data_IF_820093785511
#
_entry.id   IF_820093785511
#
_cell.length_a   1.000
_cell.length_b   1.000
_cell.length_c   1.000
_cell.angle_alpha   90.00
_cell.angle_beta   90.00
_cell.angle_gamma   90.00
#
_symmetry.space_group_name_H-M   'P 1'
#
loop_
_entity.id
_entity.type
_entity.pdbx_description
1 polymer ?
#
# COMPACT_ATOMS: atom_id res chain seq x y z
N UNK A 1 29.31 19.50 -14.67
CA UNK A 1 29.46 21.24 -15.07
C UNK A 1 29.33 21.97 -13.96
N UNK A 2 29.23 23.53 -14.06
CA UNK A 2 28.87 24.37 -12.91
C UNK A 2 27.28 24.82 -12.91
N UNK A 3 26.93 24.90 -12.03
CA UNK A 3 25.46 25.46 -11.74
C UNK A 3 25.22 26.89 -11.73
N UNK A 4 23.95 27.13 -12.91
CA UNK A 4 24.51 28.53 -13.19
C UNK A 4 23.80 29.43 -12.42
N UNK A 5 23.01 28.94 -10.94
CA UNK A 5 22.92 29.37 -10.12
C UNK A 5 23.55 30.06 -9.34
N UNK A 6 24.28 29.10 -8.40
CA UNK A 6 24.96 28.82 -7.23
C UNK A 6 27.16 29.23 -7.68
N UNK A 7 26.95 28.68 -8.91
CA UNK A 7 28.57 28.65 -9.53
C UNK A 7 29.06 27.07 -8.96
N UNK A 8 28.39 26.02 -8.10
CA UNK A 8 29.11 24.99 -7.30
C UNK A 8 29.00 23.50 -8.67
N UNK A 9 30.34 22.84 -8.15
CA UNK A 9 30.68 22.12 -9.34
C UNK A 9 29.69 21.07 -9.13
N UNK A 10 28.83 20.38 -9.70
CA UNK A 10 28.00 19.48 -9.96
C UNK A 10 27.71 18.13 -11.21
N UNK A 11 27.58 17.31 -10.76
CA UNK A 11 28.50 16.16 -11.65
C UNK A 11 27.48 16.35 -12.96
N UNK A 12 28.16 15.82 -14.10
CA UNK A 12 27.73 15.94 -15.70
C UNK A 12 26.47 15.65 -15.97
N UNK A 13 25.88 14.63 -15.13
CA UNK A 13 24.61 13.85 -14.89
C UNK A 13 23.43 14.34 -14.41
N UNK A 14 23.84 15.23 -13.63
CA UNK A 14 23.22 15.91 -12.72
C UNK A 14 22.36 16.44 -13.21
N UNK A 15 20.47 16.19 -12.98
CA UNK A 15 19.31 16.87 -13.11
C UNK A 15 19.04 18.27 -12.22
N UNK A 16 19.73 18.47 -11.25
CA UNK A 16 19.56 19.17 -10.07
C UNK A 16 20.80 19.71 -9.74
N UNK A 17 21.32 20.77 -9.15
CA UNK A 17 22.13 21.44 -8.20
C UNK A 17 21.87 20.86 -6.74
N UNK A 18 23.34 19.91 -6.89
CA UNK A 18 23.16 19.22 -5.26
C UNK A 18 23.36 20.71 -4.04
N UNK A 19 23.72 21.46 -4.55
CA UNK A 19 23.87 22.80 -3.62
C UNK A 19 23.03 23.73 -3.45
N UNK A 20 21.91 24.22 -4.26
CA UNK A 20 20.94 25.04 -4.47
C UNK A 20 19.76 24.71 -4.87
N UNK A 21 19.48 23.73 -5.53
CA UNK A 21 18.31 22.69 -5.95
C UNK A 21 18.08 23.57 -7.48
N UNK A 22 18.80 24.06 -8.03
CA UNK A 22 18.41 24.48 -9.41
C UNK A 22 18.48 23.46 -10.74
N UNK A 23 17.19 23.82 -11.08
CA UNK A 23 17.78 22.65 -12.49
C UNK A 23 18.37 22.78 -13.40
N UNK A 24 19.23 21.73 -14.01
CA UNK A 24 20.36 22.10 -14.41
C UNK A 24 20.20 21.18 -15.69
N UNK A 25 19.11 20.86 -16.15
CA UNK A 25 18.76 20.77 -17.29
C UNK A 25 17.24 20.49 -17.49
N UNK A 26 17.34 21.56 -19.14
CA UNK A 26 15.74 21.78 -19.79
C UNK A 26 14.67 20.58 -19.06
N UNK A 27 14.05 20.74 -18.55
CA UNK A 27 12.95 19.79 -18.64
C UNK A 27 11.72 20.12 -19.51
N UNK A 28 12.07 19.89 -21.07
CA UNK A 28 11.70 19.68 -21.88
C UNK A 28 10.04 18.90 -22.01
N UNK A 29 8.79 19.38 -21.94
CA UNK A 29 7.65 18.42 -21.39
C UNK A 29 8.00 16.83 -22.61
N UNK A 30 8.52 16.36 -22.17
CA UNK A 30 8.72 14.59 -22.28
C UNK A 30 7.50 14.23 -22.36
N UNK A 31 7.02 13.63 -23.64
CA UNK A 31 5.87 12.74 -23.58
C UNK A 31 5.93 11.89 -22.09
N UNK A 32 4.65 11.61 -21.37
CA UNK A 32 4.27 10.73 -20.31
C UNK A 32 5.57 9.84 -19.96
N UNK A 33 6.78 9.82 -19.24
CA UNK A 33 7.41 8.39 -18.62
C UNK A 33 6.65 7.45 -18.57
N UNK A 34 6.64 6.48 -19.15
CA UNK A 34 6.32 4.46 -18.80
C UNK A 34 6.94 4.59 -17.25
N UNK A 35 6.44 4.26 -16.02
CA UNK A 35 6.39 4.12 -15.17
C UNK A 35 6.43 2.24 -14.66
N UNK A 36 7.46 1.55 -14.46
CA UNK A 36 7.49 0.08 -14.34
C UNK A 36 7.79 -0.54 -12.96
N UNK A 37 7.45 -1.11 -12.58
CA UNK A 37 7.65 -1.84 -11.13
C UNK A 37 8.53 -3.01 -11.59
N UNK A 38 9.52 -2.76 -10.70
CA UNK A 38 11.35 -3.60 -10.50
C UNK A 38 11.85 -4.66 -9.53
N UNK A 39 10.94 -3.89 -8.36
CA UNK A 39 10.97 -4.69 -6.82
C UNK A 39 9.92 -4.35 -5.96
N UNK A 40 9.82 -5.26 -5.08
CA UNK A 40 8.88 -5.73 -3.80
C UNK A 40 9.57 -6.16 -2.91
N UNK A 41 8.70 -5.26 -1.75
CA UNK A 41 8.87 -5.82 -0.26
C UNK A 41 7.38 -5.66 0.57
N UNK A 42 7.77 -6.58 1.43
CA UNK A 42 6.34 -6.42 2.48
C UNK A 42 6.84 -6.97 3.32
N UNK A 43 6.06 -6.50 4.50
CA UNK A 43 5.84 -7.47 5.82
C UNK A 43 4.50 -7.60 6.05
N UNK A 44 3.93 -8.56 6.24
CA UNK A 44 2.48 -8.44 6.73
C UNK A 44 1.98 -10.23 7.97
N UNK A 45 1.00 -10.62 7.99
CA UNK A 45 0.39 -11.06 9.25
C UNK A 45 1.13 -13.05 8.28
N UNK A 46 1.25 -12.69 7.13
CA UNK A 46 1.35 -14.38 6.52
C UNK A 46 3.17 -14.65 6.21
N UNK A 47 3.84 -13.41 6.47
CA UNK A 47 5.53 -13.63 6.09
C UNK A 47 5.69 -12.58 6.47
N UNK A 48 7.43 -12.41 6.65
CA UNK A 48 8.12 -11.42 7.11
C UNK A 48 8.82 -10.99 5.48
N UNK A 49 8.40 -11.59 4.41
CA UNK A 49 9.06 -10.94 3.32
C UNK A 49 7.35 -11.08 2.04
N UNK A 50 8.21 -10.70 1.31
CA UNK A 50 7.13 -10.28 0.03
C UNK A 50 6.57 -12.14 -0.66
N UNK A 51 7.53 -12.26 -0.84
CA UNK A 51 7.11 -13.89 -1.72
C UNK A 51 6.74 -14.61 -0.37
N UNK A 52 6.78 -14.58 0.91
CA UNK A 52 6.35 -14.99 1.91
C UNK A 52 4.89 -14.87 1.90
N UNK A 53 4.55 -13.55 1.53
CA UNK A 53 3.11 -12.82 1.64
C UNK A 53 2.51 -13.66 0.51
N UNK A 54 2.96 -13.40 -0.47
CA UNK A 54 2.37 -13.74 -1.68
C UNK A 54 1.94 -15.66 -2.11
N UNK A 55 2.68 -16.20 -1.64
CA UNK A 55 2.62 -17.67 -1.20
C UNK A 55 1.11 -18.11 -0.09
N UNK A 56 1.24 -17.50 0.71
CA UNK A 56 0.51 -17.55 2.05
C UNK A 56 -1.04 -16.94 1.25
N UNK A 57 -0.94 -15.79 0.41
CA UNK A 57 -2.52 -15.18 -0.38
C UNK A 57 -2.26 -16.43 -1.40
N UNK A 58 -1.78 -16.88 -2.23
CA UNK A 58 -1.86 -18.01 -3.25
C UNK A 58 -2.47 -19.36 -2.68
N UNK A 59 -1.63 -20.20 -1.50
CA UNK A 59 -2.33 -20.70 -0.36
C UNK A 59 -3.68 -20.87 -0.03
N UNK A 60 -3.91 -19.44 0.19
CA UNK A 60 -5.80 -19.19 1.08
C UNK A 60 -5.31 -19.50 2.35
N UNK A 61 -4.22 -19.20 2.84
CA UNK A 61 -3.88 -19.24 4.42
C UNK A 61 -4.34 -17.92 4.98
N UNK A 62 -4.63 -18.56 6.47
CA UNK A 62 -4.91 -16.87 7.18
C UNK A 62 -4.17 -16.57 7.96
N UNK A 63 -4.06 -15.19 8.13
CA UNK A 63 -2.41 -14.67 9.62
C UNK A 63 -3.82 -13.84 11.17
N UNK A 64 -4.71 -14.52 10.45
CA UNK A 64 -5.55 -13.51 11.23
C UNK A 64 -5.76 -14.63 12.42
N UNK A 65 -5.35 -14.29 13.85
CA UNK A 65 -5.14 -14.90 14.93
C UNK A 65 -5.45 -14.18 16.59
N UNK A 66 -5.74 -15.01 17.45
CA UNK A 66 -5.91 -14.02 18.47
C UNK A 66 -5.17 -12.95 19.31
N UNK A 67 -4.72 -11.80 19.08
CA UNK A 67 -3.77 -11.25 19.18
C UNK A 67 -3.23 -11.06 20.67
N UNK A 68 -2.00 -11.04 20.71
CA UNK A 68 -0.70 -11.28 21.80
C UNK A 68 0.27 -10.36 21.86
N UNK A 69 0.05 -9.24 21.14
CA UNK A 69 0.71 -7.97 21.40
C UNK A 69 0.43 -6.97 23.13
N UNK A 70 -0.91 -7.44 23.14
CA UNK A 70 -1.36 -6.99 24.66
C UNK A 70 -2.70 -7.89 25.11
N UNK A 71 -3.05 -7.84 26.14
CA UNK A 71 -4.17 -8.58 26.70
C UNK A 71 -5.61 -8.03 25.73
N UNK A 72 -6.13 -8.16 25.34
CA UNK A 72 -7.28 -7.75 25.06
C UNK A 72 -9.02 -8.69 24.89
N UNK A 73 -8.91 -9.54 26.68
CA UNK A 73 -9.27 -10.25 27.32
C UNK A 73 -10.82 -9.29 27.92
N UNK A 74 -10.44 -7.52 28.13
CA UNK A 74 -11.71 -7.06 28.14
C UNK A 74 -12.38 -6.14 26.94
N UNK A 75 -12.21 -6.66 25.89
CA UNK A 75 -12.20 -5.99 24.51
C UNK A 75 -13.56 -6.60 23.50
N UNK A 76 -14.56 -6.59 23.42
CA UNK A 76 -15.39 -7.34 22.36
C UNK A 76 -15.01 -7.53 20.98
N UNK A 77 -13.99 -7.17 20.76
CA UNK A 77 -12.25 -7.59 19.60
C UNK A 77 -11.80 -8.28 19.94
N UNK A 78 -11.38 -9.40 20.02
CA UNK A 78 -9.96 -10.03 20.39
C UNK A 78 -8.74 -10.39 19.85
N UNK A 79 -9.06 -10.20 18.23
CA UNK A 79 -8.20 -10.90 16.86
C UNK A 79 -7.39 -9.85 15.59
N UNK A 80 -6.91 -10.18 15.87
CA UNK A 80 -6.14 -9.53 14.53
C UNK A 80 -4.90 -9.97 13.91
N UNK A 81 -4.82 -9.33 12.71
CA UNK A 81 -3.29 -9.92 11.36
C UNK A 81 -2.25 -9.24 12.11
N UNK A 82 -1.93 -10.05 13.31
CA UNK A 82 -0.61 -9.30 13.45
C UNK A 82 1.12 -9.63 12.79
N UNK A 83 1.78 -9.22 12.77
CA UNK A 83 3.46 -9.31 12.33
C UNK A 83 3.97 -10.29 13.64
N UNK A 84 4.55 -11.57 13.21
CA UNK A 84 4.68 -11.83 14.38
C UNK A 84 6.30 -12.82 14.05
N UNK A 85 7.34 -12.19 15.00
CA UNK A 85 8.59 -13.02 14.65
C UNK A 85 9.49 -12.27 13.62
N UNK A 86 8.94 -10.39 14.04
CA UNK A 86 9.53 -9.41 12.88
C UNK A 86 11.26 -9.33 13.55
N UNK A 87 11.63 -8.57 13.13
CA UNK A 87 13.21 -7.60 13.54
C UNK A 87 13.30 -7.44 12.46
N UNK A 88 14.30 -5.87 12.40
CA UNK A 88 14.65 -4.90 11.83
C UNK A 88 16.24 -4.99 11.72
N UNK A 89 16.84 -5.89 12.40
CA UNK A 89 18.25 -5.56 12.84
C UNK A 89 19.11 -6.26 11.38
N UNK A 90 18.50 -6.49 10.33
CA UNK A 90 19.03 -6.80 9.30
C UNK A 90 19.23 -5.83 8.41
N UNK A 91 18.47 -4.16 8.88
CA UNK A 91 18.37 -3.33 7.80
C UNK A 91 19.12 -2.44 8.40
N UNK A 92 18.91 -2.09 9.93
CA UNK A 92 19.69 -1.06 10.47
C UNK A 92 20.12 -1.69 11.92
N UNK A 93 21.30 -0.96 12.51
CA UNK A 93 21.77 -1.37 13.76
C UNK A 93 21.08 -0.87 15.18
N UNK A 94 21.17 -1.31 16.32
CA UNK A 94 20.25 -1.47 17.07
C UNK A 94 20.37 -0.21 17.46
N UNK A 95 20.90 0.88 17.49
CA UNK A 95 20.99 2.86 17.92
C UNK A 95 20.36 3.12 17.22
N UNK A 96 20.08 2.94 15.92
CA UNK A 96 19.22 3.48 14.69
C UNK A 96 17.95 3.05 15.17
N UNK A 97 17.90 1.93 15.09
CA UNK A 97 16.44 0.68 15.51
C UNK A 97 15.77 1.57 16.47
N UNK A 98 16.04 2.26 17.76
CA UNK A 98 15.54 2.87 19.16
C UNK A 98 14.65 3.99 18.59
N UNK A 99 15.26 4.73 17.25
CA UNK A 99 14.80 5.88 16.89
C UNK A 99 13.64 6.00 15.99
N UNK A 100 13.11 4.53 15.56
CA UNK A 100 11.81 4.30 14.78
C UNK A 100 10.80 3.16 15.55
N UNK A 101 9.51 4.13 15.73
CA UNK A 101 8.98 3.47 15.50
C UNK A 101 8.34 2.14 15.13
N UNK A 102 7.31 1.28 14.98
CA UNK A 102 7.09 -0.30 14.82
C UNK A 102 6.87 0.08 13.05
N UNK A 103 5.90 0.79 13.01
CA UNK A 103 5.18 1.24 11.61
C UNK A 103 6.39 1.73 10.33
N UNK A 104 7.60 2.58 11.46
CA UNK A 104 8.71 2.85 10.49
C UNK A 104 10.18 1.45 10.11
N UNK A 105 9.90 0.91 11.25
CA UNK A 105 10.87 -0.04 11.18
C UNK A 105 10.20 -1.48 9.97
N UNK A 106 9.26 -1.34 9.72
CA UNK A 106 8.33 -1.93 8.87
C UNK A 106 8.69 -1.80 7.50
N UNK A 107 8.32 -0.16 7.66
CA UNK A 107 8.57 0.35 6.05
C UNK A 107 9.84 0.22 5.64
N UNK A 108 10.61 0.45 6.38
CA UNK A 108 12.69 0.29 6.17
C UNK A 108 12.58 -0.87 5.95
N UNK A 109 12.15 -1.84 6.29
CA UNK A 109 12.64 -3.29 6.71
C UNK A 109 12.12 -3.39 4.58
N UNK A 110 10.44 -3.13 4.87
CA UNK A 110 10.15 -3.48 2.90
C UNK A 110 10.60 -2.75 1.70
N UNK A 111 11.31 -1.69 2.26
CA UNK A 111 12.06 -0.89 1.43
C UNK A 111 13.25 -1.72 1.08
N UNK A 112 14.00 -1.65 1.80
CA UNK A 112 15.24 -2.63 1.82
C UNK A 112 15.07 -3.86 0.84
N UNK A 113 13.72 -4.79 1.10
CA UNK A 113 13.27 -5.85 0.18
C UNK A 113 13.09 -5.53 -1.19
N UNK A 114 12.24 -4.40 -1.36
CA UNK A 114 12.41 -3.85 -2.46
C UNK A 114 13.21 -3.70 -3.37
N UNK A 115 14.52 -3.20 -2.87
CA UNK A 115 15.73 -2.95 -3.52
C UNK A 115 16.48 -4.33 -3.61
N UNK A 116 16.71 -4.64 -3.02
CA UNK A 116 17.24 -6.27 -3.09
C UNK A 116 16.49 -7.39 -4.38
N UNK A 117 15.01 -7.05 -4.30
CA UNK A 117 14.24 -7.90 -5.35
C UNK A 117 15.00 -7.47 -6.94
N UNK A 118 14.72 -6.28 -6.68
CA UNK A 118 14.63 -4.91 -7.80
C UNK A 118 16.35 -5.13 -8.24
N UNK A 119 16.72 -5.96 -7.72
CA UNK A 119 18.39 -5.88 -7.35
C UNK A 119 19.07 -4.53 -7.60
N UNK A 120 18.66 -3.27 -7.40
CA UNK A 120 19.19 -2.03 -7.17
C UNK A 120 20.45 -1.98 -6.21
N UNK A 121 21.40 -1.40 -6.38
CA UNK A 121 22.23 -0.40 -5.57
C UNK A 121 21.94 0.89 -5.35
N UNK A 122 21.74 1.36 -4.13
CA UNK A 122 21.61 2.80 -4.01
C UNK A 122 22.64 3.40 -4.52
N UNK A 123 23.90 3.01 -4.28
CA UNK A 123 25.12 3.40 -4.58
C UNK A 123 25.41 3.87 -6.36
N UNK A 124 24.52 3.26 -6.88
CA UNK A 124 24.96 3.22 -8.33
C UNK A 124 23.94 4.17 -9.43
N UNK A 125 22.78 4.90 -8.30
CA UNK A 125 21.61 6.03 -8.68
C UNK A 125 22.46 7.51 -8.67
N UNK A 126 22.08 8.23 -9.03
CA UNK A 126 21.75 9.95 -8.91
C UNK A 126 20.90 10.06 -7.78
N UNK A 127 21.05 10.00 -6.59
CA UNK A 127 20.55 10.06 -4.97
C UNK A 127 19.39 11.13 -5.45
N UNK A 128 19.62 12.33 -6.24
CA UNK A 128 18.58 13.56 -6.43
C UNK A 128 17.42 13.09 -7.07
N UNK A 129 17.69 12.20 -7.52
CA UNK A 129 15.91 11.74 -8.73
C UNK A 129 15.73 10.60 -8.04
N UNK A 130 16.28 9.90 -6.99
CA UNK A 130 15.89 9.07 -5.61
C UNK A 130 14.38 9.32 -4.92
N UNK A 131 13.24 9.35 -5.21
CA UNK A 131 12.42 9.56 -4.43
C UNK A 131 11.72 8.57 -3.29
N UNK A 132 11.19 9.06 -2.33
CA UNK A 132 10.30 8.62 -1.37
C UNK A 132 9.16 8.88 -1.24
N UNK A 133 8.11 7.93 -1.45
CA UNK A 133 6.73 8.39 -0.95
C UNK A 133 5.84 7.26 -0.14
N UNK A 134 5.71 7.63 0.86
CA UNK A 134 5.21 6.40 1.86
C UNK A 134 3.92 7.10 2.61
N UNK A 135 3.25 6.36 3.12
CA UNK A 135 1.94 6.66 3.63
C UNK A 135 1.68 5.71 4.79
N UNK A 136 0.90 6.60 5.37
CA UNK A 136 0.19 5.53 7.17
C UNK A 136 -0.88 6.59 7.12
N UNK A 137 -2.10 5.53 7.84
CA UNK A 137 -2.95 6.15 8.43
C UNK A 137 -2.84 6.96 10.01
N UNK A 138 -2.28 6.14 10.95
CA UNK A 138 -2.50 6.05 12.07
C UNK A 138 -0.88 6.29 12.57
N UNK A 139 -0.26 6.43 12.10
CA UNK A 139 1.22 6.52 12.51
C UNK A 139 1.69 5.96 13.53
N UNK A 140 2.43 7.82 14.23
CA UNK A 140 3.01 6.38 15.77
C UNK A 140 2.07 6.98 16.51
N UNK A 141 0.51 6.71 16.59
CA UNK A 141 -0.33 6.69 17.70
C UNK A 141 -0.03 6.01 18.95
N UNK A 142 0.38 4.88 18.55
CA UNK A 142 0.90 3.80 19.86
C UNK A 142 1.96 4.42 20.77
N UNK A 143 2.83 5.13 19.77
CA UNK A 143 3.89 5.98 20.69
C UNK A 143 3.53 7.40 21.61
N UNK A 144 2.60 7.68 21.18
CA UNK A 144 2.35 8.86 21.72
C UNK A 144 1.48 8.45 22.96
N UNK A 145 0.55 7.08 22.66
CA UNK A 145 0.40 6.72 24.24
C UNK A 145 0.96 6.49 24.84
N UNK A 146 1.57 5.51 24.80
CA UNK A 146 2.71 4.89 25.89
C UNK A 146 3.61 6.05 26.49
N UNK A 147 3.73 7.16 25.81
CA UNK A 147 4.84 8.85 26.21
C UNK A 147 3.55 9.42 27.01
N UNK A 148 2.46 9.75 26.59
CA UNK A 148 1.26 9.71 27.93
C UNK A 148 1.24 8.92 28.95
N UNK A 149 1.44 7.75 29.17
CA UNK A 149 1.78 7.09 29.98
C UNK A 149 2.48 7.33 30.95
N UNK A 150 3.78 7.44 30.41
CA UNK A 150 4.81 7.38 31.08
C UNK A 150 5.03 9.00 31.32
N UNK A 151 4.52 10.17 30.43
CA UNK A 151 4.04 11.37 31.54
C UNK A 151 3.11 11.74 32.66
N UNK A 152 2.36 10.87 32.33
CA UNK A 152 1.46 10.55 34.15
C UNK A 152 2.02 9.73 35.04
N UNK A 153 2.40 8.80 34.71
CA UNK A 153 3.37 7.75 36.03
C UNK A 153 4.57 8.41 36.49
N UNK A 154 5.34 8.94 35.74
CA UNK A 154 6.74 9.10 36.26
C UNK A 154 7.03 10.91 35.90
N UNK A 155 5.70 11.88 35.39
CA UNK A 155 6.21 13.21 34.76
C UNK A 155 6.66 13.50 33.43
N UNK A 156 6.65 14.82 32.84
CA UNK A 156 6.74 15.14 31.19
C UNK A 156 7.93 14.77 31.11
N UNK A 157 8.99 15.26 31.77
CA UNK A 157 10.48 15.02 32.16
C UNK A 157 11.18 13.54 31.47
N UNK A 158 10.14 12.68 31.64
CA UNK A 158 10.75 11.32 31.90
C UNK A 158 10.08 10.45 30.26
N UNK A 159 9.55 11.40 29.60
CA UNK A 159 9.18 11.08 28.27
C UNK A 159 10.51 10.81 27.54
N UNK A 160 10.57 9.69 26.58
CA UNK A 160 11.47 9.29 25.73
C UNK A 160 12.12 10.84 24.96
N UNK A 161 13.31 10.76 24.50
CA UNK A 161 14.17 11.98 24.10
C UNK A 161 13.73 11.68 22.53
N UNK A 162 13.42 10.67 22.19
CA UNK A 162 13.34 9.96 20.80
C UNK A 162 11.79 10.30 20.31
N UNK A 163 10.99 10.61 20.97
CA UNK A 163 9.50 10.63 21.02
C UNK A 163 9.16 11.80 19.90
N UNK A 164 10.05 12.75 19.61
CA UNK A 164 9.76 13.99 18.15
C UNK A 164 10.26 12.52 16.65
N UNK A 165 11.46 11.73 16.91
CA UNK A 165 11.55 10.60 16.34
C UNK A 165 10.83 9.48 15.62
N UNK A 166 10.02 9.27 16.64
CA UNK A 166 9.22 8.11 16.45
C UNK A 166 7.54 8.12 16.50
N UNK A 167 6.69 9.44 16.27
CA UNK A 167 5.37 9.56 16.26
C UNK A 167 5.34 10.28 15.36
N UNK A 168 5.57 11.07 14.31
CA UNK A 168 5.23 11.76 12.97
C UNK A 168 4.78 10.97 11.76
N UNK A 169 4.52 10.80 11.42
CA UNK A 169 4.06 10.72 10.21
C UNK A 169 4.74 10.16 8.79
N UNK A 170 5.89 11.74 8.85
CA UNK A 170 6.77 11.62 8.11
C UNK A 170 7.77 10.88 7.96
N UNK A 171 7.83 10.14 9.33
CA UNK A 171 9.18 9.61 9.66
C UNK A 171 9.22 8.22 8.70
N UNK A 172 8.55 7.31 8.42
CA UNK A 172 8.92 6.37 7.28
C UNK A 172 9.42 6.86 5.99
N UNK A 173 9.64 8.03 5.42
CA UNK A 173 9.66 8.57 4.36
C UNK A 173 10.97 8.50 4.61
N UNK A 174 11.92 9.83 5.94
CA UNK A 174 12.46 10.06 6.19
C UNK A 174 13.75 8.88 6.28
N UNK A 175 13.39 8.02 7.23
CA UNK A 175 14.42 6.78 7.76
C UNK A 175 14.96 6.27 6.05
N UNK A 176 13.87 5.93 5.15
CA UNK A 176 14.24 5.17 4.02
C UNK A 176 15.03 5.89 3.14
N UNK A 177 14.95 7.34 2.94
CA UNK A 177 15.40 8.32 2.32
C UNK A 177 16.90 8.42 3.48
N UNK A 178 17.31 8.16 4.89
CA UNK A 178 18.41 8.14 5.12
C UNK A 178 19.43 6.81 5.06
N UNK A 179 18.53 5.97 5.17
CA UNK A 179 19.08 4.40 5.20
C UNK A 179 19.78 3.95 3.72
N UNK A 180 18.70 4.41 2.35
CA UNK A 180 19.04 3.89 1.41
C UNK A 180 19.65 5.28 0.22
N UNK A 181 19.79 6.68 1.04
CA UNK A 181 20.65 7.73 0.71
C UNK A 181 19.60 8.08 -0.78
N UNK A 182 18.27 8.23 -0.72
CA UNK A 182 17.32 8.47 -1.51
C UNK A 182 17.08 9.69 -1.19
N UNK A 183 17.13 10.96 -1.88
CA UNK A 183 17.88 12.18 -1.45
C UNK A 183 16.75 13.49 -2.53
N UNK A 184 15.82 12.43 -3.53
CA UNK A 184 14.84 13.07 -4.42
C UNK A 184 13.74 13.72 -3.60
N UNK A 185 12.66 14.14 -4.38
CA UNK A 185 11.47 14.16 -3.96
C UNK A 185 10.72 13.71 -2.53
N UNK A 186 10.41 13.48 -1.61
CA UNK A 186 10.38 12.85 0.24
C UNK A 186 8.73 13.23 0.49
N UNK A 187 7.86 12.91 0.64
CA UNK A 187 6.35 12.96 0.55
C UNK A 187 5.25 11.75 1.24
N UNK A 188 4.76 12.42 2.11
CA UNK A 188 3.75 11.42 2.97
C UNK A 188 2.75 11.67 2.76
N UNK A 189 1.72 10.17 2.78
CA UNK A 189 0.52 10.55 1.91
C UNK A 189 0.04 9.88 3.56
N UNK A 190 -1.72 10.54 3.51
CA UNK A 190 -2.13 10.00 4.33
C UNK A 190 -4.34 10.10 4.21
N UNK A 191 -4.58 9.22 3.64
CA UNK A 191 -5.79 9.24 3.06
C UNK A 191 -6.47 7.99 3.71
N UNK A 192 -6.69 7.93 5.14
CA UNK A 192 -6.80 6.57 5.90
C UNK A 192 -6.23 5.30 5.04
N UNK A 193 -7.78 4.42 4.48
CA UNK A 193 -7.15 3.18 4.29
C UNK A 193 -6.58 3.22 2.61
N UNK A 194 -7.39 4.49 1.40
CA UNK A 194 -6.72 4.74 0.37
C UNK A 194 -5.13 4.92 0.48
N UNK A 195 -4.28 5.25 1.82
CA UNK A 195 -2.90 5.96 1.86
C UNK A 195 -2.08 4.97 1.06
N UNK A 196 -1.76 3.77 0.73
CA UNK A 196 -0.85 3.05 0.34
C UNK A 196 -0.93 3.32 -1.26
N UNK A 197 -2.35 2.98 -2.07
CA UNK A 197 -2.80 3.26 -3.07
C UNK A 197 -1.91 4.93 -3.51
N UNK A 198 -2.50 5.63 -2.86
CA UNK A 198 -2.38 6.92 -3.07
C UNK A 198 -0.76 7.21 -3.12
N UNK A 199 -0.39 6.72 -2.42
CA UNK A 199 1.00 6.88 -2.36
C UNK A 199 1.78 6.57 -3.68
N UNK A 200 1.94 5.64 -4.16
CA UNK A 200 1.73 4.73 -5.54
C UNK A 200 1.47 5.37 -6.28
N UNK A 201 0.21 6.04 -7.00
CA UNK A 201 -0.14 6.77 -7.43
C UNK A 201 0.75 8.51 -7.94
N UNK A 202 1.16 8.64 -6.56
CA UNK A 202 1.95 10.27 -6.45
C UNK A 202 3.20 9.90 -6.78
N UNK A 203 3.97 8.54 -6.28
CA UNK A 203 5.16 8.60 -6.89
C UNK A 203 5.52 8.29 -8.67
N UNK A 204 4.23 7.67 -9.25
CA UNK A 204 4.13 7.49 -10.34
C UNK A 204 4.23 8.68 -11.14
N UNK A 205 3.32 9.63 -10.68
CA UNK A 205 3.80 11.07 -10.99
C UNK A 205 4.58 11.56 -11.30
N UNK A 206 5.47 11.55 -9.71
CA UNK A 206 6.94 11.98 -9.36
C UNK A 206 7.78 11.76 -10.41
N UNK A 207 7.34 10.40 -11.01
CA UNK A 207 8.53 9.76 -12.15
C UNK A 207 8.17 10.07 -13.21
N UNK A 208 6.88 9.90 -13.64
CA UNK A 208 6.37 10.62 -15.46
C UNK A 208 6.36 12.26 -15.40
N UNK A 209 6.80 12.90 -14.37
CA UNK A 209 6.86 14.45 -14.69
C UNK A 209 8.55 14.52 -14.62
N UNK A 210 9.38 13.39 -14.50
CA UNK A 210 10.38 13.01 -14.42
C UNK A 210 11.04 13.96 -13.27
N UNK A 211 10.56 14.54 -11.99
CA UNK A 211 11.33 15.05 -10.79
C UNK A 211 11.72 13.42 -10.58
N UNK A 212 11.52 12.52 -10.24
CA UNK A 212 12.67 11.68 -10.22
C UNK A 212 12.83 10.42 -11.27
N UNK A 213 13.68 9.66 -11.55
CA UNK A 213 13.99 8.66 -12.13
C UNK A 213 13.69 7.00 -11.56
N UNK A 214 13.81 7.04 -10.47
CA UNK A 214 13.67 5.87 -9.35
C UNK A 214 12.79 6.54 -7.87
N UNK A 215 11.67 5.91 -7.68
CA UNK A 215 11.30 5.61 -6.20
C UNK A 215 10.94 4.54 -5.50
N UNK A 216 10.88 4.73 -4.05
CA UNK A 216 10.44 3.94 -3.29
C UNK A 216 9.21 4.56 -2.91
N UNK A 217 7.80 3.70 -3.04
CA UNK A 217 6.46 3.96 -2.66
C UNK A 217 5.33 2.59 -2.08
N UNK A 218 5.04 3.39 -0.69
CA UNK A 218 3.80 2.12 -0.60
C UNK A 218 3.44 2.63 0.80
N UNK A 219 2.67 1.92 1.84
CA UNK A 219 2.12 1.95 2.81
C UNK A 219 2.93 1.20 3.86
N UNK A 220 2.70 1.74 5.42
CA UNK A 220 3.07 1.08 6.29
C UNK A 220 1.97 1.14 7.51
N UNK A 221 1.96 0.67 8.44
CA UNK A 221 1.24 1.05 9.92
C UNK A 221 1.21 -0.31 11.05
N UNK A 222 1.25 0.40 12.08
CA UNK A 222 1.23 -0.46 13.30
C UNK A 222 -0.66 0.22 13.84
N UNK A 223 -1.00 -1.00 13.75
CA UNK A 223 -2.84 -0.22 14.09
C UNK A 223 -3.01 -1.26 15.63
N UNK A 224 -2.74 -2.36 15.85
CA UNK A 224 -2.59 -3.22 16.75
C UNK A 224 -2.55 -2.90 18.17
N UNK A 225 -2.99 -2.11 19.11
CA UNK A 225 -2.63 -1.42 20.28
C UNK A 225 -4.31 -1.08 20.77
N UNK A 226 -4.68 -1.50 22.23
CA UNK A 226 -5.57 -1.25 22.88
C UNK A 226 -6.74 -0.25 22.17
N UNK A 227 -6.36 0.93 22.35
CA UNK A 227 -7.38 1.89 22.20
C UNK A 227 -7.89 2.42 20.67
N UNK A 228 -6.82 1.79 19.45
CA UNK A 228 -7.48 1.64 18.67
C UNK A 228 -8.15 0.46 18.08
N UNK A 229 -7.89 -0.44 18.88
CA UNK A 229 -8.81 -1.94 18.58
C UNK A 229 -9.90 -1.57 19.33
N UNK A 230 -10.48 -0.94 20.30
CA UNK A 230 -12.01 -0.30 21.15
C UNK A 230 -12.49 0.70 20.34
N UNK A 231 -12.00 1.81 20.05
CA UNK A 231 -12.05 2.67 19.27
C UNK A 231 -13.05 1.81 17.98
N UNK A 232 -13.09 1.24 17.13
CA UNK A 232 -13.62 0.19 16.21
C UNK A 232 -14.55 -0.48 16.79
N UNK A 233 -13.91 -1.47 17.53
CA UNK A 233 -14.75 -2.21 18.52
C UNK A 233 -16.35 -0.89 18.68
N UNK A 234 -16.19 -0.55 19.69
CA UNK A 234 -17.65 0.64 19.65
C UNK A 234 -17.85 0.97 18.69
N UNK A 235 -17.43 1.44 17.43
CA UNK A 235 -18.12 1.80 16.20
C UNK A 235 -18.58 0.70 15.66
N UNK A 236 -18.64 -0.54 16.22
CA UNK A 236 -19.41 -1.99 15.83
C UNK A 236 -18.89 -2.19 13.99
N UNK A 237 -17.51 -2.09 13.80
CA UNK A 237 -16.98 -2.12 12.93
C UNK A 237 -16.09 -3.29 12.24
N UNK A 238 -15.22 -3.70 13.03
CA UNK A 238 -14.81 -4.73 13.84
C UNK A 238 -15.13 -5.89 14.02
N UNK A 239 -14.77 -7.16 13.56
CA UNK A 239 -15.73 -8.60 13.59
C UNK A 239 -15.16 -8.89 15.30
N UNK A 240 -16.04 -9.50 15.44
CA UNK A 240 -16.41 -10.20 16.92
C UNK A 240 -16.00 -11.44 17.57
N UNK A 241 -16.36 -12.38 16.04
CA UNK A 241 -15.41 -13.55 15.54
C UNK A 241 -14.43 -14.16 16.33
N UNK A 242 -14.51 -13.88 17.45
CA UNK A 242 -12.72 -14.77 18.44
C UNK A 242 -12.97 -16.09 18.29
N UNK A 243 -13.87 -16.66 18.52
CA UNK A 243 -14.09 -17.87 18.75
C UNK A 243 -13.59 -18.88 17.13
N UNK A 244 -13.47 -18.32 16.28
CA UNK A 244 -12.70 -18.35 14.71
C UNK A 244 -12.07 -17.66 14.22
N UNK A 245 -11.12 -17.39 14.53
CA UNK A 245 -10.06 -16.18 13.83
C UNK A 245 -10.27 -16.02 12.74
N UNK A 246 -9.23 -17.21 12.11
CA UNK A 246 -9.17 -17.87 10.88
C UNK A 246 -10.43 -17.36 9.90
N UNK A 247 -11.91 -17.88 10.15
CA UNK A 247 -13.30 -17.20 9.51
C UNK A 247 -13.61 -15.92 10.07
N UNK A 248 -12.79 -14.90 10.38
CA UNK A 248 -13.50 -13.89 10.96
C UNK A 248 -13.99 -12.89 9.96
N UNK A 249 -12.87 -12.48 8.85
CA UNK A 249 -12.47 -11.99 7.89
C UNK A 249 -13.23 -12.68 6.60
N UNK A 250 -14.15 -12.29 6.16
CA UNK A 250 -15.11 -12.70 4.96
C UNK A 250 -15.57 -11.95 4.08
N UNK A 251 -14.66 -11.34 2.85
CA UNK A 251 -15.36 -10.40 2.21
C UNK A 251 -16.36 -10.65 1.32
N UNK A 252 -17.38 -10.12 1.31
CA UNK A 252 -18.64 -10.67 -0.42
C UNK A 252 -19.47 -11.51 0.79
N UNK A 253 -19.35 -12.29 1.58
CA UNK A 253 -19.95 -13.42 2.08
C UNK A 253 -21.47 -12.35 2.91
N UNK A 254 -22.52 -13.29 2.98
CA UNK A 254 -23.57 -12.88 3.57
C UNK A 254 -23.70 -12.88 4.87
N UNK A 255 -22.96 -13.59 5.53
CA UNK A 255 -22.63 -13.26 7.44
C UNK A 255 -21.39 -12.35 7.29
N UNK A 256 -20.84 -11.58 6.85
CA UNK A 256 -19.94 -10.73 6.92
C UNK A 256 -20.36 -9.67 8.39
N UNK A 257 -19.49 -9.34 9.45
CA UNK A 257 -20.36 -8.38 10.02
C UNK A 257 -19.34 -7.05 10.30
N UNK A 258 -17.93 -6.99 9.94
CA UNK A 258 -16.88 -6.23 9.72
C UNK A 258 -15.59 -6.31 9.88
N UNK A 259 -14.74 -5.67 9.74
CA UNK A 259 -13.47 -5.84 8.93
C UNK A 259 -12.35 -6.98 10.52
N UNK A 260 -11.73 -7.55 10.48
CA UNK A 260 -10.54 -7.81 11.30
C UNK A 260 -8.87 -6.37 11.02
N UNK A 261 -8.47 -6.13 11.83
CA UNK A 261 -7.42 -4.76 11.83
C UNK A 261 -6.03 -5.99 11.66
N UNK A 262 -5.42 -5.64 10.88
CA UNK A 262 -4.13 -5.80 10.39
C UNK A 262 -2.74 -5.16 10.70
N UNK A 263 -1.74 -5.38 10.75
CA UNK A 263 -0.53 -4.54 10.53
C UNK A 263 0.45 -5.14 9.16
N UNK A 264 1.12 -4.03 9.08
CA UNK A 264 2.31 -4.30 8.25
C UNK A 264 3.21 -3.04 7.28
N UNK A 265 3.70 -3.21 6.60
CA UNK A 265 4.16 -2.08 5.21
C UNK A 265 4.30 -3.50 4.18
N UNK A 266 4.40 -2.34 2.70
CA UNK A 266 4.20 -2.97 1.29
C UNK A 266 5.17 -1.78 0.76
N UNK A 267 6.56 -1.78 -0.04
CA UNK A 267 6.85 -1.43 -0.79
C UNK A 267 7.13 -1.67 -2.30
N UNK A 268 6.59 -0.58 -3.55
CA UNK A 268 6.93 -0.76 -4.40
C UNK A 268 8.42 -0.30 -4.45
N UNK A 269 9.23 -1.23 -5.20
CA UNK A 269 10.19 0.10 -6.20
C UNK A 269 9.84 0.44 -7.67
N UNK A 270 9.81 1.49 -7.88
CA UNK A 270 8.92 2.37 -8.82
C UNK A 270 10.39 2.64 -9.89
N UNK A 271 10.44 2.91 -11.54
CA UNK A 271 11.23 3.12 -12.08
C UNK A 271 10.88 4.22 -13.25
N UNK A 272 11.53 4.83 -13.73
CA UNK A 272 11.11 5.10 -14.97
C UNK A 272 11.54 4.07 -16.35
N UNK A 273 11.09 3.68 -17.35
CA UNK A 273 11.08 2.37 -17.78
C UNK A 273 12.28 2.35 -18.82
N UNK A 274 13.01 3.42 -19.05
CA UNK A 274 14.25 4.32 -19.52
C UNK A 274 15.24 3.92 -18.84
N UNK A 275 15.09 3.92 -17.51
CA UNK A 275 15.84 3.83 -16.14
C UNK A 275 15.99 2.24 -16.34
N UNK A 276 14.72 1.72 -15.89
CA UNK A 276 14.87 -0.18 -15.78
C UNK A 276 15.71 -0.46 -16.74
N UNK A 277 15.26 0.05 -18.09
CA UNK A 277 16.08 -0.98 -19.38
C UNK A 277 17.73 -0.87 -19.67
N UNK A 278 17.75 0.46 -19.08
CA UNK A 278 19.32 0.28 -19.45
C UNK A 278 20.45 -0.41 -18.07
N UNK A 279 19.72 -0.52 -17.14
CA UNK A 279 20.32 -1.50 -16.17
C UNK A 279 19.86 -2.42 -16.68
N UNK A 280 18.84 -3.43 -17.27
CA UNK A 280 18.81 -4.19 -17.16
C UNK A 280 17.97 -5.49 -15.77
N UNK A 281 16.88 -4.10 -15.27
CA UNK A 281 16.23 -4.71 -14.73
C UNK A 281 14.90 -5.79 -15.10
N UNK A 282 14.73 -6.50 -14.08
CA UNK A 282 13.44 -7.54 -13.95
C UNK A 282 12.20 -6.71 -14.13
N UNK A 283 11.20 -6.31 -14.82
CA UNK A 283 10.32 -5.40 -14.76
C UNK A 283 8.72 -6.56 -15.04
N UNK A 284 8.29 -6.43 -13.41
CA UNK A 284 7.04 -7.21 -13.24
C UNK A 284 5.47 -6.57 -13.92
N UNK A 285 5.22 -5.09 -13.49
CA UNK A 285 4.20 -4.74 -14.36
C UNK A 285 4.72 -3.07 -14.47
N UNK A 286 3.91 -2.73 -15.34
CA UNK A 286 3.95 -0.89 -15.76
C UNK A 286 2.48 -0.79 -14.61
N UNK A 287 2.86 0.15 -13.65
CA UNK A 287 1.81 1.03 -13.02
C UNK A 287 1.38 2.01 -14.21
N UNK A 288 -0.01 1.69 -15.20
CA UNK A 288 -0.18 2.27 -16.11
C UNK A 288 -1.46 3.64 -15.92
N UNK A 289 -1.68 3.27 -14.60
CA UNK A 289 -2.42 4.89 -14.21
C UNK A 289 -2.76 4.72 -12.66
N UNK A 290 -3.63 5.93 -12.44
CA UNK A 290 -4.32 6.30 -10.97
C UNK A 290 -5.23 7.05 -10.93
N UNK A 291 -5.88 7.17 -10.21
CA UNK A 291 -7.19 8.00 -9.94
C UNK A 291 -8.04 7.88 -8.67
N UNK A 292 -8.21 9.21 -8.09
CA UNK A 292 -8.44 9.45 -6.77
C UNK A 292 -9.92 9.99 -6.77
N UNK A 293 -10.44 10.16 -6.06
CA UNK A 293 -11.75 10.97 -5.87
C UNK A 293 -12.19 11.08 -4.18
N UNK A 294 -13.17 11.94 -3.65
CA UNK A 294 -14.02 11.59 -1.87
C UNK A 294 -15.31 11.93 -2.26
N UNK A 295 -16.04 10.73 -1.68
CA UNK A 295 -17.61 10.73 -1.27
C UNK A 295 -17.99 12.21 -1.28
N UNK A 296 -17.45 12.14 -0.29
CA UNK A 296 -18.70 13.57 0.21
C UNK A 296 -19.64 13.42 1.03
N UNK A 297 -19.35 12.24 1.41
CA UNK A 297 -20.92 11.65 1.76
C UNK A 297 -21.07 11.57 3.21
N UNK A 298 -20.13 10.71 4.34
CA UNK A 298 -19.66 10.60 5.32
C UNK A 298 -18.82 10.10 6.26
N UNK A 299 -18.41 10.28 7.26
CA UNK A 299 -16.52 10.72 7.81
C UNK A 299 -16.59 8.96 7.91
N UNK A 300 -17.70 7.83 7.96
CA UNK A 300 -17.50 6.76 8.04
C UNK A 300 -17.68 5.99 7.15
N UNK A 301 -19.10 6.28 7.12
CA UNK A 301 -19.88 5.33 5.69
C UNK A 301 -19.89 5.49 4.42
N UNK A 302 -19.58 4.32 3.66
CA UNK A 302 -19.28 4.67 1.83
C UNK A 302 -20.40 5.50 1.56
N UNK A 303 -20.08 5.86 0.66
CA UNK A 303 -21.41 6.45 -0.46
C UNK A 303 -22.21 5.09 -0.74
N UNK A 304 -23.25 4.90 -0.37
CA UNK A 304 -23.90 3.10 -0.63
C UNK A 304 -24.06 3.47 -2.06
N UNK A 305 -24.70 4.23 -3.06
CA UNK A 305 -24.21 4.09 -4.26
C UNK A 305 -23.38 3.95 -5.02
N UNK A 306 -21.98 3.90 -4.19
CA UNK A 306 -20.66 3.65 -4.80
C UNK A 306 -20.04 4.76 -5.89
N UNK A 307 -21.07 6.07 -5.84
CA UNK A 307 -20.47 6.94 -7.09
C UNK A 307 -18.72 7.50 -7.18
N UNK A 308 -18.41 7.94 -5.78
CA UNK A 308 -17.23 8.41 -5.24
C UNK A 308 -15.75 7.18 -5.61
N UNK A 309 -16.17 6.37 -5.59
CA UNK A 309 -15.73 4.56 -6.01
C UNK A 309 -15.23 4.63 -6.93
N UNK A 310 -16.78 4.29 -7.76
CA UNK A 310 -16.65 4.64 -9.44
C UNK A 310 -15.73 5.61 -9.81
N UNK A 311 -16.05 6.85 -9.21
CA UNK A 311 -15.34 7.81 -10.02
C UNK A 311 -13.60 7.49 -9.95
N UNK A 312 -13.17 6.87 -8.90
CA UNK A 312 -11.51 7.06 -8.72
C UNK A 312 -11.13 5.16 -9.70
N UNK A 313 -12.08 4.58 -10.13
CA UNK A 313 -11.78 3.61 -10.77
C UNK A 313 -12.06 4.02 -12.43
N UNK A 314 -12.95 4.69 -12.62
CA UNK A 314 -12.99 5.46 -14.23
C UNK A 314 -11.99 6.75 -14.13
N UNK A 315 -11.25 7.40 -13.37
CA UNK A 315 -10.13 8.10 -13.19
C UNK A 315 -8.62 7.60 -13.98
N UNK A 316 -8.76 6.50 -12.95
CA UNK A 316 -8.01 5.60 -13.08
C UNK A 316 -7.51 4.81 -14.46
N UNK A 317 -8.38 4.39 -14.93
CA UNK A 317 -8.70 3.78 -16.60
C UNK A 317 -8.24 4.99 -17.39
N UNK A 318 -9.37 6.17 -17.39
CA UNK A 318 -9.13 7.05 -18.11
C UNK A 318 -7.26 7.58 -18.27
N UNK A 319 -6.74 7.57 -16.82
CA UNK A 319 -5.58 8.20 -16.92
C UNK A 319 -4.51 7.40 -17.16
N UNK A 320 -4.95 6.38 -17.42
CA UNK A 320 -4.32 4.53 -18.13
C UNK A 320 -4.22 4.46 -19.96
N UNK A 321 -5.06 5.04 -20.16
CA UNK A 321 -6.15 5.01 -21.37
C UNK A 321 -6.23 3.95 -21.78
N UNK A 322 -6.95 3.38 -21.00
CA UNK A 322 -7.61 1.85 -20.62
C UNK A 322 -9.05 1.61 -20.76
N UNK A 323 -9.71 0.88 -21.79
CA UNK A 323 -11.19 0.62 -21.83
C UNK A 323 -11.55 -0.54 -20.60
N UNK A 324 -13.00 0.16 -20.33
CA UNK A 324 -13.40 -0.93 -18.95
C UNK A 324 -13.26 -2.68 -19.40
N UNK A 325 -13.84 -2.73 -21.04
CA UNK A 325 -13.39 -4.01 -21.39
C UNK A 325 -11.97 -4.96 -21.80
N UNK A 326 -11.28 -3.97 -21.29
CA UNK A 326 -9.77 -4.81 -20.99
C UNK A 326 -9.21 -5.03 -19.99
N UNK A 327 -10.11 -4.82 -19.04
CA UNK A 327 -9.74 -5.45 -17.34
C UNK A 327 -10.37 -6.66 -17.14
N UNK A 328 -9.30 -7.57 -16.63
CA UNK A 328 -9.10 -8.52 -16.73
C UNK A 328 -8.75 -9.35 -15.11
N UNK A 329 -8.60 -8.38 -14.27
CA UNK A 329 -8.91 -8.55 -12.42
C UNK A 329 -9.39 -7.10 -12.03
N UNK A 330 -9.86 -7.53 -11.06
CA UNK A 330 -9.61 -6.29 -9.86
C UNK A 330 -9.25 -7.21 -8.53
N UNK A 331 -8.29 -6.57 -7.81
CA UNK A 331 -8.27 -6.39 -6.60
C UNK A 331 -8.92 -5.53 -5.96
N UNK A 332 -9.94 -6.24 -4.65
CA UNK A 332 -11.23 -5.01 -4.72
C UNK A 332 -10.55 -5.16 -3.05
N UNK A 333 -11.02 -3.32 -2.53
CA UNK A 333 -10.87 -2.73 -0.96
C UNK A 333 -11.09 -3.96 -0.40
N UNK A 334 -12.60 -4.25 -0.65
CA UNK A 334 -14.02 -5.21 0.31
C UNK A 334 -13.01 -5.88 1.70
N UNK A 335 -13.72 -5.07 2.78
CA UNK A 335 -13.03 -4.94 4.15
C UNK A 335 -14.16 -6.34 4.85
N UNK A 336 -14.38 -6.97 4.23
CA UNK A 336 -15.55 -7.53 5.04
C UNK A 336 -16.51 -6.89 5.53
N UNK A 337 -17.02 -5.51 5.47
CA UNK A 337 -17.92 -4.85 6.21
C UNK A 337 -19.26 -4.94 5.35
N UNK A 338 -20.42 -5.30 5.74
CA UNK A 338 -21.55 -5.15 5.17
C UNK A 338 -22.19 -4.35 4.39
N UNK A 339 -21.68 -2.90 4.71
CA UNK A 339 -21.42 -1.67 3.87
C UNK A 339 -20.66 -1.45 2.41
N UNK A 340 -19.29 -1.55 2.95
CA UNK A 340 -18.50 -1.29 2.07
C UNK A 340 -18.43 -2.35 0.60
N UNK A 341 -18.89 -3.88 1.43
CA UNK A 341 -18.47 -4.71 0.36
C UNK A 341 -19.72 -4.44 -0.86
N UNK A 342 -20.98 -4.29 -0.33
CA UNK A 342 -22.12 -3.88 -1.13
C UNK A 342 -21.88 -2.64 -1.76
N UNK A 343 -21.11 -1.61 -1.43
CA UNK A 343 -20.84 -0.38 -2.41
C UNK A 343 -19.93 -0.66 -3.15
N UNK A 344 -18.90 -1.53 -3.01
CA UNK A 344 -17.89 -1.43 -3.84
C UNK A 344 -18.29 -2.46 -4.81
N UNK A 345 -19.14 -3.09 -5.11
CA UNK A 345 -19.58 -3.71 -5.84
C UNK A 345 -20.68 -3.09 -6.49
N UNK A 346 -21.26 -2.16 -6.17
CA UNK A 346 -22.05 -1.38 -7.18
C UNK A 346 -20.78 -0.78 -8.22
N UNK A 347 -19.86 -0.09 -7.01
CA UNK A 347 -18.97 0.74 -7.61
C UNK A 347 -18.40 0.02 -9.13
N UNK A 348 -17.78 -1.02 -8.64
CA UNK A 348 -17.52 -1.98 -10.25
C UNK A 348 -18.44 -2.07 -10.88
N UNK A 349 -19.72 -2.56 -10.65
CA UNK A 349 -20.98 -2.47 -11.85
C UNK A 349 -20.87 -0.76 -12.47
N UNK A 350 -20.94 -0.04 -11.77
CA UNK A 350 -21.05 1.31 -12.45
C UNK A 350 -19.67 1.36 -13.29
N UNK A 351 -18.58 1.19 -12.57
CA UNK A 351 -17.36 1.46 -13.51
C UNK A 351 -16.93 0.80 -14.86
N UNK A 352 -17.10 -0.40 -14.29
CA UNK A 352 -16.97 -1.57 -15.81
C UNK A 352 -17.95 -1.96 -16.63
N UNK A 353 -19.26 -1.51 -16.10
CA UNK A 353 -20.12 -1.92 -17.00
C UNK A 353 -21.09 -3.45 -17.14
N UNK A 354 -21.29 -3.75 -18.18
CA UNK A 354 -21.48 -5.30 -18.58
C UNK A 354 -20.73 -6.29 -18.03
N UNK A 355 -19.23 -5.97 -18.44
CA UNK A 355 -18.05 -6.45 -17.89
C UNK A 355 -17.84 -6.87 -16.99
N UNK A 356 -18.35 -6.01 -15.51
CA UNK A 356 -18.40 -6.57 -14.35
C UNK A 356 -18.52 -7.63 -14.07
N UNK A 357 -19.55 -8.34 -14.54
CA UNK A 357 -19.74 -9.79 -14.05
C UNK A 357 -18.95 -10.83 -14.66
N UNK A 358 -18.12 -10.70 -15.44
CA UNK A 358 -17.11 -12.05 -16.33
C UNK A 358 -15.87 -12.02 -15.37
N UNK A 359 -15.47 -10.50 -14.89
CA UNK A 359 -14.27 -10.22 -14.28
C UNK A 359 -13.97 -10.63 -13.16
N UNK A 360 -12.60 -11.80 -12.80
CA UNK A 360 -12.64 -11.97 -11.08
C UNK A 360 -11.90 -11.08 -10.58
N UNK A 361 -12.94 -11.16 -9.23
CA UNK A 361 -12.56 -9.75 -8.43
C UNK A 361 -11.61 -10.95 -6.97
N UNK A 362 -11.25 -10.25 -6.50
CA UNK A 362 -10.39 -10.96 -5.16
C UNK A 362 -10.25 -10.16 -4.34
N UNK A 363 -9.97 -10.68 -2.75
CA UNK A 363 -9.70 -9.49 -1.67
C UNK A 363 -9.09 -10.29 -0.70
N UNK A 364 -7.27 -9.54 -0.94
CA UNK A 364 -6.34 -10.32 -0.07
C UNK A 364 -6.66 -9.90 1.51
N UNK A 365 -7.69 -9.55 2.03
CA UNK A 365 -8.05 -8.76 3.11
C UNK A 365 -8.76 -10.14 4.32
N UNK A 366 -9.37 -10.71 3.50
CA UNK A 366 -9.60 -12.56 3.68
C UNK A 366 -8.60 -13.18 4.79
N UNK A 367 -7.41 -12.98 4.25
CA UNK A 367 -6.21 -13.51 4.81
C UNK A 367 -4.89 -12.65 5.92
N UNK A 368 -5.17 -11.92 5.67
CA UNK A 368 -4.50 -10.65 6.21
C UNK A 368 -4.93 -10.05 7.34
N UNK A 369 -5.98 -9.55 6.93
CA UNK A 369 -7.09 -8.36 7.80
C UNK A 369 -6.84 -7.04 7.00
N UNK A 370 -7.31 -6.22 7.88
CA UNK A 370 -7.06 -4.67 6.78
C UNK A 370 -5.78 -4.02 7.46
N UNK A 371 -5.27 -3.76 6.75
CA UNK A 371 -3.66 -3.37 6.92
C UNK A 371 -3.98 -1.31 7.11
N UNK A 372 -5.03 -1.02 7.25
CA UNK A 372 -5.15 0.25 7.28
C UNK A 372 -4.38 1.07 6.35
N UNK A 373 -3.69 1.86 6.46
CA UNK A 373 -2.91 2.41 5.78
C UNK A 373 -1.71 2.17 5.03
N UNK A 374 -1.38 0.60 5.08
CA UNK A 374 -0.15 -0.24 4.57
C UNK A 374 -1.87 -1.21 3.37
N UNK A 375 -2.71 -0.88 3.68
CA UNK A 375 -3.65 -1.76 3.11
C UNK A 375 -3.67 -1.77 1.27
N UNK A 376 -3.54 -0.55 0.39
CA UNK A 376 -3.54 -0.28 -0.78
C UNK A 376 -2.23 -0.63 -1.14
N UNK A 377 -1.21 -1.06 -0.71
CA UNK A 377 0.07 -0.39 -0.70
C UNK A 377 0.20 -2.67 -0.90
N UNK A 378 0.06 -3.25 0.06
CA UNK A 378 0.22 -4.58 -0.06
C UNK A 378 -0.66 -5.76 -0.69
N UNK A 379 -1.61 -5.03 -1.53
CA UNK A 379 -2.69 -5.18 -2.72
C UNK A 379 -2.28 -4.84 -3.58
N UNK A 380 -1.63 -3.63 -4.31
CA UNK A 380 -0.93 -3.28 -5.17
C UNK A 380 0.41 -4.35 -5.54
N UNK A 381 1.00 -4.53 -4.67
CA UNK A 381 2.19 -5.93 -4.48
C UNK A 381 1.38 -6.96 -5.14
N UNK A 382 0.03 -7.28 -4.58
CA UNK A 382 -0.38 -8.52 -4.98
C UNK A 382 -0.70 -8.83 -6.39
N UNK A 383 -1.43 -7.59 -6.63
CA UNK A 383 -1.77 -7.06 -8.09
C UNK A 383 -0.41 -7.50 -8.97
N UNK A 384 0.24 -7.04 -8.06
CA UNK A 384 1.79 -7.12 -9.46
C UNK A 384 2.43 -8.33 -9.52
N UNK A 385 1.82 -9.38 -8.72
CA UNK A 385 2.38 -10.91 -8.66
C UNK A 385 1.21 -11.25 -9.07
N UNK A 386 0.33 -11.29 -9.16
CA UNK A 386 -0.92 -11.72 -9.71
C UNK A 386 -0.55 -11.55 -11.68
N UNK A 387 -0.23 -10.37 -11.92
CA UNK A 387 0.37 -10.27 -13.19
C UNK A 387 1.47 -10.87 -13.55
N UNK A 388 2.38 -11.00 -12.73
CA UNK A 388 3.84 -11.85 -12.69
C UNK A 388 3.37 -13.52 -12.91
N UNK A 389 2.82 -14.06 -12.05
CA UNK A 389 2.79 -15.27 -11.84
C UNK A 389 1.34 -15.93 -12.28
N UNK A 390 0.81 -15.27 -12.89
CA UNK A 390 -0.77 -15.74 -13.78
C UNK A 390 -1.53 -16.05 -12.89
N UNK A 391 -1.96 -15.94 -11.39
CA UNK A 391 -2.80 -16.63 -10.54
C UNK A 391 -3.20 -15.61 -9.96
N UNK A 392 -4.07 -15.66 -9.47
CA UNK A 392 -5.17 -14.94 -8.88
C UNK A 392 -5.92 -15.51 -7.36
N UNK A 393 -5.35 -14.72 -6.22
CA UNK A 393 -5.16 -15.40 -5.02
C UNK A 393 -6.93 -15.40 -4.28
N UNK A 394 -7.08 -16.41 -3.59
CA UNK A 394 -8.80 -16.23 -3.35
C UNK A 394 -9.57 -15.55 -2.37
N UNK A 395 -10.64 -15.15 -2.39
CA UNK A 395 -10.90 -14.52 -1.26
C UNK A 395 -11.25 -15.84 -0.69
N UNK A 396 -11.06 -15.64 0.71
CA UNK A 396 -11.59 -17.15 1.60
C UNK A 396 -12.72 -16.97 2.18
N UNK A 397 -13.22 -17.79 3.00
CA UNK A 397 -14.34 -17.58 3.87
C UNK A 397 -15.26 -17.49 3.01
N UNK A 398 -15.35 -17.36 1.66
CA UNK A 398 -17.09 -16.94 1.28
C UNK A 398 -17.64 -18.05 1.41
N UNK A 399 -18.63 -18.73 1.92
CA UNK A 399 -19.68 -19.79 2.30
C UNK A 399 -20.83 -19.61 1.76
N UNK A 400 -21.33 -18.70 1.78
CA UNK A 400 -22.64 -17.87 1.61
C UNK A 400 -23.27 -16.70 1.22
N UNK A 401 -23.14 -16.77 -0.38
CA UNK A 401 -23.34 -15.74 -1.73
C UNK A 401 -24.40 -14.61 -0.94
N UNK A 402 -24.06 -13.49 -1.44
CA UNK A 402 -24.67 -12.85 -0.61
C UNK A 402 -25.20 -11.97 -2.10
N UNK A 403 -26.69 -12.18 -1.90
CA UNK A 403 -27.34 -11.49 -3.52
C UNK A 403 -27.61 -9.80 -3.78
N UNK A 404 -26.65 -8.77 -2.85
CA UNK A 404 -25.96 -7.23 -3.16
C UNK A 404 -24.75 -7.66 -3.61
N UNK A 405 -24.08 -8.92 -3.49
CA UNK A 405 -22.73 -8.86 -3.69
C UNK A 405 -22.81 -9.88 -4.87
N UNK A 406 -22.71 -9.78 -6.02
CA UNK A 406 -23.52 -10.63 -6.80
C UNK A 406 -22.52 -11.02 -8.02
N UNK A 407 -21.33 -10.81 -7.93
CA UNK A 407 -19.97 -10.77 -8.58
C UNK A 407 -18.94 -12.21 -8.76
N UNK A 408 -17.82 -12.44 -9.60
CA UNK A 408 -17.12 -13.49 -9.13
C UNK A 408 -16.16 -13.00 -8.36
N UNK A 409 -16.36 -13.57 -7.11
CA UNK A 409 -14.90 -13.24 -5.74
C UNK A 409 -14.01 -14.08 -5.93
N UNK A 410 -13.76 -15.11 -6.89
CA UNK A 410 -12.56 -16.04 -6.79
C UNK A 410 -13.01 -16.75 -5.35
N UNK A 411 -14.11 -17.70 -5.19
CA UNK A 411 -13.70 -18.01 -3.52
C UNK A 411 -12.92 -19.38 -3.50
N UNK A 412 -12.83 -19.01 -2.10
CA UNK A 412 -12.09 -20.12 -1.20
C UNK A 412 -10.30 -20.50 -2.21
N UNK A 413 -10.47 -20.70 -3.53
CA UNK A 413 -8.91 -21.33 -3.98
C UNK A 413 -8.73 -20.39 -5.26
N UNK A 414 -7.51 -20.34 -5.38
CA UNK A 414 -6.96 -19.59 -6.07
C UNK A 414 -6.96 -19.95 -7.61
N UNK A 415 -6.88 -19.02 -8.61
CA UNK A 415 -7.71 -19.50 -10.12
C UNK A 415 -6.14 -18.71 -11.21
N UNK A 416 -5.73 -19.60 -12.01
CA UNK A 416 -5.05 -19.58 -12.87
C UNK A 416 -5.89 -18.40 -13.83
N UNK A 417 -5.16 -17.43 -14.04
CA UNK A 417 -5.57 -16.80 -15.22
C UNK A 417 -5.08 -16.15 -15.91
N UNK A 418 -5.53 -15.64 -17.10
CA UNK A 418 -4.63 -14.59 -18.35
C UNK A 418 -4.83 -13.12 -17.14
N UNK A 419 -4.02 -12.45 -17.24
CA UNK A 419 -4.03 -11.02 -16.63
C UNK A 419 -3.04 -10.21 -17.06
N UNK A 420 -3.63 -9.21 -18.02
CA UNK A 420 -2.80 -8.07 -18.58
C UNK A 420 -2.70 -6.97 -18.19
N UNK A 421 -4.32 -7.00 -17.66
CA UNK A 421 -5.02 -5.16 -16.45
C UNK A 421 -5.28 -5.79 -15.79
N UNK A 422 -4.90 -5.39 -14.37
CA UNK A 422 -5.34 -5.44 -13.05
C UNK A 422 -5.46 -3.92 -13.09
N UNK A 423 -6.88 -4.36 -11.80
CA UNK A 423 -7.18 -2.52 -10.92
C UNK A 423 -7.08 -3.11 -9.66
N UNK A 424 -6.15 -2.34 -8.64
CA UNK A 424 -6.65 -2.36 -7.39
C UNK A 424 -7.10 -1.18 -6.54
N UNK A 425 -8.52 -1.52 -5.90
CA UNK A 425 -8.88 -0.18 -4.89
C UNK A 425 -9.14 -0.65 -3.92
N UNK A 426 -9.11 0.89 -3.19
CA UNK A 426 -8.34 1.23 -1.75
C UNK A 426 -9.58 2.57 -1.51
N UNK A 427 -10.62 2.34 -0.42
CA UNK A 427 -11.56 3.30 -0.28
C UNK A 427 -11.31 3.33 1.30
N UNK A 428 -11.00 4.83 1.60
CA UNK A 428 -11.01 5.09 2.79
C UNK A 428 -12.19 5.61 3.53
N UNK A 429 -11.84 5.58 5.19
CA UNK A 429 -12.75 6.60 6.20
C UNK A 429 -12.01 8.09 5.71
N UNK A 430 -13.71 8.71 5.31
CA UNK A 430 -13.95 10.42 4.81
C UNK A 430 -14.39 10.43 3.60
N UNK A 431 -14.28 9.12 3.01
CA UNK A 431 -14.91 8.71 1.04
C UNK A 431 -13.55 9.31 0.49
N UNK A 432 -12.73 8.71 0.86
CA UNK A 432 -11.11 9.07 0.15
C UNK A 432 -10.68 8.36 -0.67
N UNK A 433 -11.47 7.71 -1.94
CA UNK A 433 -11.09 6.93 -2.71
C UNK A 433 -9.81 6.85 -3.80
N UNK A 434 -9.08 5.82 -4.28
CA UNK A 434 -7.96 5.45 -4.94
C UNK A 434 -8.33 4.34 -5.68
N UNK A 435 -7.85 4.14 -6.92
CA UNK A 435 -7.66 2.96 -7.91
C UNK A 435 -6.59 3.13 -8.52
N UNK A 436 -5.47 2.07 -8.31
CA UNK A 436 -4.55 1.87 -9.26
C UNK A 436 -4.85 0.95 -10.33
N UNK A 437 -3.93 1.30 -11.56
CA UNK A 437 -4.16 0.49 -12.95
C UNK A 437 -2.82 -0.04 -12.96
N UNK A 438 -2.62 -1.33 -13.54
CA UNK A 438 -1.39 -2.10 -13.56
C UNK A 438 -1.52 -3.04 -14.62
N UNK A 439 -0.65 -2.91 -15.62
CA UNK A 439 -0.13 -3.43 -16.85
C UNK A 439 0.43 -4.59 -17.01
N UNK A 440 0.42 -5.74 -17.56
CA UNK A 440 1.44 -6.42 -17.82
C UNK A 440 2.57 -5.63 -18.72
N UNK A 441 3.75 -5.57 -18.32
CA UNK A 441 4.98 -4.85 -19.19
C UNK A 441 5.02 -5.48 -20.44
N UNK A 442 4.76 -4.71 -21.50
CA UNK A 442 5.15 -5.04 -23.18
C UNK A 442 6.18 -4.03 -23.52
N UNK A 443 7.38 -4.51 -24.16
CA UNK A 443 8.53 -3.79 -24.53
C UNK A 443 7.72 -2.84 -25.49
N UNK A 444 8.24 -1.61 -25.75
CA UNK A 444 7.67 -0.98 -26.72
C UNK A 444 8.42 -1.51 -28.50
N UNK A 445 7.19 -1.88 -29.47
CA UNK A 445 7.71 -2.34 -30.31
C UNK A 445 8.61 -1.34 -30.77
N UNK A 446 9.92 -1.61 -31.55
CA UNK A 446 10.74 -0.84 -31.97
C UNK A 446 10.29 0.10 -33.58
N UNK A 447 9.83 1.08 -33.66
CA UNK A 447 9.37 1.65 -34.97
C UNK A 447 10.57 1.83 -35.71
#
# INVERSE_FOLDING_TARGET
MRCPRCQSITPAAANYCPQCGHALRDQAPAGRRRVVVTGVGAVSPLGLTAEETWRGLVDGRSGIRRIEGFDPSDLPVQIAGEVRGFSIGDWVDAKTARQMARFTQFAVAAAGMALQDGRLDPGSIDPCTAAVIMGTGAGGMATILEAQEVAQRRGLMRVSPFFMTTFPHNLPAYHIAQTFRFLGPSLTVSTACATGAQAIGEAMEVIRSGRADVALAGGTEHAIFPLFVASFAVQRAASTRNDEPERASRPFDANREGFVIGEGAAVLLLEAEEHALARGATIYAEVAGSGSSNDGYHPIAPDPEGVGAARAITAALADAGIEPSEVDYVNAHAASTPLGDKAETIAIKRALGERAAEIPISSAKSMIGHLMGAAGAIEAMATVLTIRDQIIHPTINYETPDPECDLDYVPNVARRASVRVAISNSFGLGGQNACLVFRRYEPAQAG
#
